data_IF_871804092134
#
_entry.id   IF_871804092134
#
_cell.length_a   1.000
_cell.length_b   1.000
_cell.length_c   1.000
_cell.angle_alpha   90.00
_cell.angle_beta   90.00
_cell.angle_gamma   90.00
#
_symmetry.space_group_name_H-M   'P 1'
#
loop_
_entity.id
_entity.type
_entity.pdbx_description
1 polymer ?
#
# COMPACT_ATOMS: atom_id res chain seq x y z
N UNK A 1 5.28 -18.64 0.44
CA UNK A 1 5.67 -17.45 -0.32
C UNK A 1 5.51 -17.34 -1.57
N UNK A 2 5.20 -16.01 -1.97
CA UNK A 2 4.80 -15.63 -3.45
C UNK A 2 6.09 -16.30 -4.67
N UNK A 3 6.84 -16.14 -4.12
CA UNK A 3 8.10 -16.64 -5.04
C UNK A 3 7.73 -18.66 -5.33
N UNK A 4 7.38 -19.24 -3.82
CA UNK A 4 7.28 -20.98 -3.97
C UNK A 4 6.33 -21.13 -4.89
N UNK A 5 5.35 -19.83 -4.97
CA UNK A 5 3.80 -19.95 -5.58
C UNK A 5 4.50 -19.90 -7.05
N UNK A 6 5.35 -19.37 -7.46
CA UNK A 6 6.06 -19.14 -8.89
C UNK A 6 6.93 -20.35 -9.18
N UNK A 7 7.44 -21.22 -8.27
CA UNK A 7 8.07 -22.30 -8.25
C UNK A 7 9.85 -21.62 -8.30
N UNK A 8 10.27 -20.38 -7.59
CA UNK A 8 11.08 -20.05 -7.97
C UNK A 8 11.44 -19.64 -6.37
N UNK A 9 12.41 -20.74 -6.17
CA UNK A 9 13.44 -20.67 -4.62
C UNK A 9 13.86 -19.38 -3.90
N UNK A 10 13.08 -19.41 -2.80
CA UNK A 10 13.32 -17.55 -1.86
C UNK A 10 14.55 -17.42 -1.93
N UNK A 11 15.26 -18.25 -1.67
CA UNK A 11 17.09 -17.80 -1.04
C UNK A 11 17.96 -17.37 -2.24
N UNK A 12 17.92 -18.15 -3.61
CA UNK A 12 18.28 -17.51 -4.75
C UNK A 12 17.73 -16.06 -5.47
N UNK A 13 16.46 -15.91 -5.35
CA UNK A 13 15.42 -15.28 -5.53
C UNK A 13 16.10 -13.47 -4.72
N UNK A 14 16.43 -13.93 -3.31
CA UNK A 14 16.71 -12.99 -2.28
C UNK A 14 17.85 -12.79 -2.91
N UNK A 15 18.91 -13.84 -2.93
CA UNK A 15 20.51 -13.32 -2.93
C UNK A 15 20.91 -12.42 -4.50
N UNK A 16 19.86 -13.01 -5.18
CA UNK A 16 20.00 -11.81 -6.90
C UNK A 16 19.09 -10.78 -6.53
N UNK A 17 18.36 -10.35 -5.65
CA UNK A 17 17.96 -8.67 -5.65
C UNK A 17 18.81 -7.65 -5.72
N UNK A 18 18.50 -6.30 -6.21
CA UNK A 18 19.34 -5.60 -6.04
C UNK A 18 19.71 -5.07 -4.67
N UNK A 19 18.59 -5.27 -4.26
CA UNK A 19 18.85 -4.81 -2.47
C UNK A 19 20.38 -5.10 -1.70
N UNK A 20 20.54 -6.49 -1.92
CA UNK A 20 22.14 -7.19 -1.26
C UNK A 20 23.19 -6.86 -2.49
N UNK A 21 23.08 -5.72 -3.25
CA UNK A 21 24.10 -5.40 -4.17
C UNK A 21 24.74 -4.20 -3.09
N UNK A 22 24.17 -3.63 -1.99
CA UNK A 22 24.75 -2.84 -0.93
C UNK A 22 25.41 -3.77 -0.37
N UNK A 23 26.37 -3.41 0.23
CA UNK A 23 27.31 -3.98 0.88
C UNK A 23 27.05 -4.01 2.23
N UNK A 24 25.99 -2.84 2.51
CA UNK A 24 25.49 -2.78 4.25
C UNK A 24 24.48 -3.64 4.32
N UNK A 25 23.73 -3.77 3.17
CA UNK A 25 22.32 -4.45 3.37
C UNK A 25 22.82 -6.12 3.43
N UNK A 26 23.88 -6.44 2.85
CA UNK A 26 24.23 -7.57 2.44
C UNK A 26 24.83 -8.17 3.49
N UNK A 27 25.61 -7.49 4.68
CA UNK A 27 26.00 -7.56 6.03
C UNK A 27 24.51 -7.72 6.64
N UNK A 28 23.48 -7.05 6.65
CA UNK A 28 22.63 -7.18 7.61
C UNK A 28 21.59 -8.49 7.08
N UNK A 29 21.90 -8.79 5.88
CA UNK A 29 20.92 -9.63 5.96
C UNK A 29 22.09 -11.42 6.18
N UNK A 30 23.35 -11.16 6.08
CA UNK A 30 24.23 -12.27 6.87
C UNK A 30 23.81 -12.45 8.37
N UNK A 31 23.86 -11.22 8.78
CA UNK A 31 23.50 -11.61 10.40
C UNK A 31 21.88 -11.36 11.23
N UNK A 32 21.14 -11.31 10.16
CA UNK A 32 20.03 -11.99 10.05
C UNK A 32 19.53 -13.16 10.04
N UNK A 33 20.64 -13.89 9.34
CA UNK A 33 20.62 -15.25 9.15
C UNK A 33 21.01 -16.20 10.05
N UNK A 34 21.67 -15.07 10.68
CA UNK A 34 22.35 -16.09 12.37
C UNK A 34 21.21 -15.73 13.43
N UNK A 35 20.31 -14.73 13.37
CA UNK A 35 19.20 -14.65 14.20
C UNK A 35 18.32 -15.23 13.74
N UNK A 36 18.30 -15.91 12.57
CA UNK A 36 17.22 -17.02 12.48
C UNK A 36 17.45 -18.35 12.52
N UNK A 37 18.82 -18.37 12.84
CA UNK A 37 19.17 -19.41 13.45
C UNK A 37 19.22 -20.01 14.77
N UNK A 38 19.49 -18.65 15.45
CA UNK A 38 19.20 -18.92 16.95
C UNK A 38 18.09 -19.05 17.32
N UNK A 39 17.15 -18.24 16.63
CA UNK A 39 15.79 -18.67 16.54
C UNK A 39 15.52 -19.74 16.60
N UNK A 40 15.89 -20.56 15.43
CA UNK A 40 15.73 -22.55 15.36
C UNK A 40 16.11 -22.98 16.32
N UNK A 41 17.40 -22.19 16.73
CA UNK A 41 17.95 -23.74 18.11
C UNK A 41 16.88 -23.08 19.64
N UNK A 42 16.16 -21.50 19.93
CA UNK A 42 15.50 -22.03 20.58
C UNK A 42 14.10 -22.52 20.38
N UNK A 43 13.46 -22.67 18.97
CA UNK A 43 12.18 -23.52 19.08
C UNK A 43 12.25 -24.81 18.78
N UNK A 44 13.90 -25.12 18.82
CA UNK A 44 13.72 -26.57 18.64
C UNK A 44 13.21 -27.56 20.05
N UNK A 45 13.40 -27.03 21.38
CA UNK A 45 13.25 -27.83 22.60
C UNK A 45 11.37 -27.66 22.16
N UNK A 46 10.69 -26.45 21.77
CA UNK A 46 9.35 -26.42 21.72
C UNK A 46 8.59 -27.33 20.47
N UNK A 47 9.62 -28.20 19.83
CA UNK A 47 8.96 -28.99 18.82
C UNK A 47 8.41 -27.79 17.40
N UNK A 48 8.79 -26.59 17.22
CA UNK A 48 8.36 -25.33 16.45
C UNK A 48 9.67 -25.15 15.60
N UNK A 49 9.29 -24.78 14.45
CA UNK A 49 9.93 -23.91 13.49
C UNK A 49 9.90 -22.97 12.78
N UNK A 50 11.09 -21.84 12.52
CA UNK A 50 10.77 -20.48 12.30
C UNK A 50 10.02 -20.67 11.35
N UNK A 51 9.20 -19.59 11.28
CA UNK A 51 7.97 -19.13 10.32
C UNK A 51 8.53 -18.72 9.05
N UNK A 52 8.48 -18.62 8.12
CA UNK A 52 8.83 -18.24 6.44
C UNK A 52 8.83 -16.50 6.64
N UNK A 53 7.98 -16.20 7.72
CA UNK A 53 8.14 -15.10 7.37
C UNK A 53 9.65 -14.41 8.98
N UNK A 54 9.86 -15.08 9.32
CA UNK A 54 11.11 -14.82 10.72
C UNK A 54 12.04 -15.26 9.32
N UNK A 55 12.32 -15.86 8.63
CA UNK A 55 13.49 -16.70 7.72
C UNK A 55 13.09 -15.44 6.86
N UNK A 56 12.49 -15.28 6.24
CA UNK A 56 12.32 -14.46 5.09
C UNK A 56 12.68 -12.41 4.64
N UNK A 57 11.69 -12.34 5.54
CA UNK A 57 11.31 -11.00 6.29
C UNK A 57 12.24 -9.83 7.54
N UNK A 58 12.87 -9.15 7.09
CA UNK A 58 13.54 -7.92 7.69
C UNK A 58 12.85 -7.18 8.09
N UNK A 59 12.96 -6.63 9.57
CA UNK A 59 11.83 -5.46 9.94
C UNK A 59 12.82 -4.51 9.97
N UNK A 60 12.79 -3.14 10.26
CA UNK A 60 13.87 -1.71 10.39
C UNK A 60 14.39 -1.64 11.74
N UNK A 61 13.23 -2.09 13.11
CA UNK A 61 13.96 -2.23 13.86
C UNK A 61 15.09 -3.58 14.20
N UNK A 62 15.05 -5.00 13.35
CA UNK A 62 16.12 -5.83 13.54
C UNK A 62 17.41 -4.67 12.70
N UNK A 63 16.98 -4.48 11.25
CA UNK A 63 18.02 -3.54 10.50
C UNK A 63 19.03 -2.85 11.34
N UNK A 64 18.04 -1.52 12.31
CA UNK A 64 18.70 -0.92 13.25
C UNK A 64 19.62 -1.29 14.14
N UNK A 65 19.25 -2.67 15.24
CA UNK A 65 19.34 -2.93 16.09
C UNK A 65 20.86 -4.39 16.09
N UNK A 66 20.79 -4.43 13.78
CA UNK A 66 21.89 -5.13 13.98
C UNK A 66 22.86 -4.03 13.43
N UNK A 67 22.82 -3.00 13.08
CA UNK A 67 23.88 -2.50 12.06
C UNK A 67 25.08 -2.20 13.20
N UNK A 68 25.28 -2.04 14.24
CA UNK A 68 26.35 -1.46 15.17
C UNK A 68 26.61 -3.15 15.57
N UNK A 69 26.51 -3.90 15.40
CA UNK A 69 26.93 -5.45 16.08
C UNK A 69 27.87 -6.32 15.32
N UNK A 70 28.49 -6.62 15.40
CA UNK A 70 29.62 -7.99 14.57
C UNK A 70 28.77 -8.85 14.65
N UNK A 71 29.00 -9.76 13.38
CA UNK A 71 28.46 -11.16 13.22
C UNK A 71 29.06 -12.20 14.38
N UNK A 72 30.44 -11.96 14.93
CA UNK A 72 30.74 -12.93 16.23
C UNK A 72 30.19 -12.66 17.29
N UNK A 73 30.02 -11.09 17.77
CA UNK A 73 28.96 -11.07 18.48
C UNK A 73 27.82 -11.45 18.59
N UNK A 74 26.73 -11.81 17.94
CA UNK A 74 25.41 -11.81 17.38
C UNK A 74 25.60 -13.54 17.69
N UNK A 75 26.54 -14.29 16.86
CA UNK A 75 27.03 -15.80 18.10
C UNK A 75 26.66 -16.17 19.07
N UNK A 76 27.09 -15.62 20.05
CA UNK A 76 27.91 -15.33 21.58
C UNK A 76 26.74 -15.17 22.09
N UNK A 77 25.73 -14.09 21.19
CA UNK A 77 24.37 -13.93 22.19
C UNK A 77 22.81 -15.33 22.34
N UNK A 78 22.31 -15.13 23.22
CA UNK A 78 20.95 -15.82 23.12
C UNK A 78 20.18 -14.86 22.17
N UNK A 79 18.74 -16.25 21.88
CA UNK A 79 18.09 -15.87 21.06
C UNK A 79 17.14 -14.07 21.71
N UNK A 80 17.11 -14.02 23.15
CA UNK A 80 16.75 -13.39 23.87
C UNK A 80 17.27 -12.11 24.28
N UNK A 81 18.83 -12.41 24.37
CA UNK A 81 19.67 -11.00 24.38
C UNK A 81 19.69 -10.38 22.62
N UNK A 82 19.58 -11.13 21.45
CA UNK A 82 19.33 -10.48 20.46
C UNK A 82 17.88 -10.05 20.46
N UNK A 83 16.57 -10.22 20.65
CA UNK A 83 15.37 -9.27 20.94
C UNK A 83 15.61 -8.13 21.72
N UNK A 84 16.01 -8.17 22.37
CA UNK A 84 16.10 -7.13 23.84
C UNK A 84 17.03 -6.50 22.71
N UNK A 85 18.24 -6.47 22.46
CA UNK A 85 19.09 -5.58 21.31
C UNK A 85 18.06 -4.73 20.28
N UNK A 86 17.16 -5.02 19.74
CA UNK A 86 15.99 -4.75 18.73
C UNK A 86 15.49 -3.44 19.73
N UNK A 87 15.47 -1.86 18.99
CA UNK A 87 15.00 -0.56 19.38
C UNK A 87 13.59 -0.84 19.30
N UNK A 88 12.94 -0.68 20.88
CA UNK A 88 11.53 -0.19 21.02
C UNK A 88 10.92 0.36 20.45
N UNK A 89 9.46 0.38 20.77
CA UNK A 89 9.54 1.89 19.89
C UNK A 89 9.02 2.88 20.60
N UNK A 90 9.25 2.63 21.80
CA UNK A 90 9.26 4.45 22.67
C UNK A 90 10.77 4.84 22.72
N UNK A 91 11.90 3.56 22.65
CA UNK A 91 13.19 3.78 23.29
C UNK A 91 13.89 3.89 21.95
N UNK A 92 13.46 3.79 20.72
CA UNK A 92 14.67 3.99 19.78
C UNK A 92 13.89 4.33 18.47
N UNK A 93 12.39 3.98 17.72
CA UNK A 93 12.24 4.68 16.62
C UNK A 93 10.93 5.60 16.54
N UNK A 94 9.85 5.82 17.99
CA UNK A 94 9.04 6.93 17.71
C UNK A 94 9.01 7.06 19.42
N UNK A 95 9.93 8.11 20.10
CA UNK A 95 9.40 8.46 21.39
C UNK A 95 11.06 9.47 21.50
N UNK A 96 10.57 10.19 23.03
CA UNK A 96 11.60 11.09 23.41
C UNK A 96 13.06 10.75 23.49
N UNK A 97 13.36 9.48 23.20
CA UNK A 97 14.82 8.60 23.00
C UNK A 97 15.03 8.41 21.58
N UNK A 98 14.61 8.74 20.97
CA UNK A 98 14.84 8.40 19.15
C UNK A 98 16.24 8.30 18.91
N UNK A 99 16.41 9.30 19.40
CA UNK A 99 18.26 10.22 19.05
C UNK A 99 19.34 8.80 19.22
N UNK A 100 19.17 7.78 19.66
CA UNK A 100 19.78 6.96 20.71
C UNK A 100 20.31 5.87 19.33
N UNK A 101 19.52 5.56 18.74
CA UNK A 101 19.60 4.61 17.50
C UNK A 101 20.31 5.07 15.92
N UNK A 102 21.73 4.67 15.61
CA UNK A 102 21.62 5.09 14.09
C UNK A 102 21.29 4.02 13.56
N UNK A 103 20.48 4.83 12.48
CA UNK A 103 19.87 4.13 11.42
C UNK A 103 21.05 4.29 9.99
N UNK A 104 21.39 2.88 9.35
CA UNK A 104 21.62 3.06 8.38
C UNK A 104 21.11 3.54 7.15
N UNK A 105 22.00 4.16 6.23
CA UNK A 105 21.41 4.83 5.15
C UNK A 105 21.34 3.73 4.19
N UNK A 106 20.19 3.73 3.72
CA UNK A 106 20.44 2.80 2.13
C UNK A 106 19.94 3.79 1.06
N UNK A 107 20.84 3.63 -0.40
CA UNK A 107 20.12 4.52 -1.23
C UNK A 107 19.66 3.28 -1.86
N UNK A 108 18.24 3.30 -2.35
CA UNK A 108 17.49 2.85 -2.83
C UNK A 108 17.07 3.56 -4.52
N UNK A 109 17.71 2.60 -5.63
CA UNK A 109 17.71 3.45 -6.67
C UNK A 109 15.46 3.70 -7.03
N UNK A 110 15.01 5.12 -7.39
CA UNK A 110 13.82 5.29 -7.60
C UNK A 110 13.01 4.01 -7.87
N UNK A 111 13.70 3.64 -9.47
CA UNK A 111 13.44 2.52 -10.54
C UNK A 111 12.80 1.17 -9.69
N UNK A 112 13.81 0.89 -9.08
CA UNK A 112 13.10 -0.24 -7.83
C UNK A 112 12.02 -0.20 -6.72
N UNK A 113 11.79 1.32 -6.43
CA UNK A 113 10.79 1.29 -5.68
C UNK A 113 9.95 1.04 -6.22
N UNK A 114 8.65 0.25 -6.09
CA UNK A 114 7.19 0.34 -6.38
C UNK A 114 6.81 1.30 -5.17
N UNK A 115 6.09 2.18 -5.66
CA UNK A 115 5.03 3.47 -4.64
C UNK A 115 3.68 2.30 -4.87
N UNK A 116 3.17 1.45 -3.90
CA UNK A 116 2.00 0.56 -4.24
C UNK A 116 1.55 1.83 -2.82
N UNK A 117 1.03 3.09 -3.43
CA UNK A 117 0.11 4.03 -2.45
C UNK A 117 -1.19 3.20 -1.93
N UNK A 118 -1.27 3.32 -0.69
CA UNK A 118 -2.39 2.88 0.14
C UNK A 118 -3.63 3.72 -0.47
N UNK A 119 -3.59 4.47 -1.07
CA UNK A 119 -4.50 5.26 -2.13
C UNK A 119 -5.03 4.57 -3.29
N UNK A 120 -4.55 3.75 -3.66
CA UNK A 120 -4.95 2.80 -5.09
C UNK A 120 -5.95 1.71 -4.64
N UNK A 121 -6.83 1.69 -5.69
CA UNK A 121 -8.33 1.05 -5.51
C UNK A 121 -8.39 -0.23 -5.54
N UNK A 122 -6.49 -1.16 -5.66
CA UNK A 122 -6.13 -2.34 -5.80
C UNK A 122 -5.52 -2.58 -4.17
N UNK A 123 -5.05 -2.05 -3.38
CA UNK A 123 -4.88 -2.74 -2.29
C UNK A 123 -5.51 -2.25 -0.89
N UNK A 124 -6.61 -1.12 -1.04
CA UNK A 124 -7.07 -0.74 -0.08
C UNK A 124 -8.71 -0.45 -0.10
N UNK A 125 -9.97 -1.75 0.68
CA UNK A 125 -10.78 -1.40 0.46
C UNK A 125 -11.81 -0.17 0.50
N UNK A 126 -11.63 0.70 0.80
CA UNK A 126 -12.22 1.75 1.13
C UNK A 126 -11.94 2.60 -0.19
N UNK A 127 -11.09 3.02 -0.82
CA UNK A 127 -10.50 3.68 -1.67
C UNK A 127 -11.04 2.65 -3.08
N UNK A 128 -11.11 1.22 -3.46
CA UNK A 128 -12.03 0.68 -4.02
C UNK A 128 -13.41 0.86 -4.17
N UNK A 129 -13.55 0.77 -3.19
CA UNK A 129 -15.30 1.47 -3.04
C UNK A 129 -15.56 2.83 -3.30
N UNK A 130 -14.96 3.85 -3.06
CA UNK A 130 -15.04 5.32 -3.08
C UNK A 130 -14.88 5.90 -4.61
N UNK A 131 -13.85 5.35 -5.09
CA UNK A 131 -13.51 5.38 -6.84
C UNK A 131 -14.59 5.18 -7.78
N UNK A 132 -14.70 3.64 -7.16
CA UNK A 132 -16.24 3.20 -8.18
C UNK A 132 -17.54 3.38 -8.11
N UNK A 133 -17.64 3.95 -6.77
CA UNK A 133 -18.75 4.47 -6.77
C UNK A 133 -18.96 6.12 -7.17
N UNK A 134 -18.01 6.80 -6.57
CA UNK A 134 -17.71 8.47 -7.43
C UNK A 134 -17.45 8.47 -9.12
N UNK A 135 -16.56 7.18 -9.27
CA UNK A 135 -16.38 7.04 -10.42
C UNK A 135 -18.09 6.42 -11.63
N UNK A 136 -18.42 5.68 -11.10
CA UNK A 136 -19.91 5.37 -11.40
C UNK A 136 -21.09 7.16 -11.97
N UNK A 137 -20.68 7.77 -10.59
CA UNK A 137 -21.32 8.62 -10.23
C UNK A 137 -21.13 9.76 -11.63
N UNK A 138 -19.81 10.03 -11.77
CA UNK A 138 -19.02 10.99 -12.02
C UNK A 138 -19.39 11.00 -13.79
N UNK A 139 -19.75 9.45 -14.45
CA UNK A 139 -19.67 9.09 -15.59
C UNK A 139 -21.68 9.31 -16.04
N UNK A 140 -22.25 9.28 -15.02
CA UNK A 140 -23.44 9.93 -14.97
C UNK A 140 -23.80 11.19 -15.20
N UNK A 141 -22.77 12.07 -14.44
CA UNK A 141 -22.77 13.98 -14.90
C UNK A 141 -22.17 13.73 -16.01
N UNK A 142 -21.47 13.03 -16.47
CA UNK A 142 -21.22 13.34 -17.91
C UNK A 142 -21.77 13.12 -18.95
N UNK A 143 -22.50 11.81 -18.69
CA UNK A 143 -23.62 11.69 -19.45
C UNK A 143 -25.11 12.80 -19.24
N UNK A 144 -25.29 12.62 -18.66
CA UNK A 144 -26.12 13.81 -18.39
C UNK A 144 -25.81 15.34 -18.77
N UNK A 145 -24.42 15.96 -19.16
CA UNK A 145 -23.68 17.20 -19.42
C UNK A 145 -24.18 16.81 -20.56
N UNK A 146 -23.47 15.69 -21.58
CA UNK A 146 -23.38 15.44 -22.94
C UNK A 146 -25.20 16.00 -23.48
N UNK A 147 -25.60 15.22 -23.27
CA UNK A 147 -27.39 15.33 -23.61
C UNK A 147 -27.96 16.62 -23.71
N UNK A 148 -27.89 17.36 -22.06
CA UNK A 148 -28.23 18.49 -21.72
C UNK A 148 -27.46 19.09 -22.36
N UNK A 149 -26.68 19.42 -23.10
CA UNK A 149 -25.27 20.09 -23.85
C UNK A 149 -25.66 19.57 -25.44
N UNK A 150 -25.97 18.53 -26.05
CA UNK A 150 -26.88 18.01 -27.47
C UNK A 150 -28.34 19.16 -26.86
N UNK A 151 -29.03 19.11 -26.79
CA UNK A 151 -30.33 20.04 -26.83
C UNK A 151 -29.97 21.44 -26.76
N UNK A 152 -28.90 21.66 -25.84
CA UNK A 152 -28.47 23.30 -25.81
C UNK A 152 -27.75 24.03 -27.61
N UNK A 153 -27.47 22.96 -27.96
CA UNK A 153 -26.66 23.37 -29.29
C UNK A 153 -27.68 22.80 -30.70
N UNK A 154 -28.50 21.99 -30.70
CA UNK A 154 -29.33 21.60 -32.02
C UNK A 154 -30.87 21.67 -31.86
N UNK A 155 -31.03 22.41 -30.16
CA UNK A 155 -32.53 22.87 -30.00
C UNK A 155 -33.27 23.93 -31.09
N UNK A 156 -32.68 24.97 -31.21
CA UNK A 156 -33.06 25.62 -32.27
C UNK A 156 -33.66 25.14 -33.71
N UNK A 157 -32.70 24.04 -34.48
CA UNK A 157 -33.08 23.72 -35.34
C UNK A 157 -34.52 22.94 -34.78
N UNK A 158 -34.99 21.92 -33.55
CA UNK A 158 -35.71 20.84 -33.06
C UNK A 158 -36.97 22.06 -32.47
N UNK A 159 -36.98 23.13 -32.11
CA UNK A 159 -37.65 23.97 -31.68
C UNK A 159 -38.62 24.65 -33.30
N UNK A 160 -38.39 24.92 -34.16
CA UNK A 160 -38.49 25.27 -35.81
C UNK A 160 -39.27 24.56 -35.92
N UNK A 161 -39.22 22.86 -35.48
CA UNK A 161 -40.03 21.64 -36.22
C UNK A 161 -41.23 21.72 -35.45
N UNK A 162 -40.79 21.14 -33.95
CA UNK A 162 -41.79 20.86 -32.90
C UNK A 162 -41.86 21.13 -31.74
N UNK A 163 -41.65 22.29 -31.46
CA UNK A 163 -41.56 23.53 -29.94
C UNK A 163 -42.01 21.95 -29.18
N UNK A 164 -42.87 21.22 -28.72
CA UNK A 164 -43.39 20.55 -27.57
C UNK A 164 -42.67 19.38 -27.22
N UNK A 165 -42.35 18.88 -28.94
CA UNK A 165 -41.45 17.50 -28.39
C UNK A 165 -40.13 17.86 -27.59
N UNK A 166 -39.88 18.63 -28.08
CA UNK A 166 -38.50 19.57 -27.49
C UNK A 166 -38.66 20.18 -26.05
N UNK A 167 -39.86 20.78 -25.96
CA UNK A 167 -40.20 20.54 -24.25
C UNK A 167 -40.34 19.85 -22.99
N UNK A 168 -40.95 18.45 -23.96
CA UNK A 168 -40.62 17.26 -23.31
C UNK A 168 -39.76 16.34 -23.09
N UNK A 169 -38.69 16.44 -24.37
CA UNK A 169 -37.02 15.80 -23.50
C UNK A 169 -36.15 16.80 -23.26
N UNK A 170 -35.88 18.21 -23.01
CA UNK A 170 -35.77 19.14 -21.98
C UNK A 170 -36.05 18.44 -20.88
N UNK A 171 -37.53 18.50 -20.56
CA UNK A 171 -38.49 18.10 -18.93
C UNK A 171 -37.69 16.52 -18.27
N UNK A 172 -38.01 15.79 -19.70
CA UNK A 172 -36.87 14.77 -19.21
C UNK A 172 -35.36 14.93 -18.84
N UNK A 173 -35.16 15.29 -19.63
CA UNK A 173 -33.72 15.61 -19.67
C UNK A 173 -33.35 16.20 -17.80
N UNK A 174 -34.19 16.93 -17.74
CA UNK A 174 -34.01 18.07 -16.49
C UNK A 174 -34.32 17.20 -14.98
N UNK A 175 -34.84 16.21 -15.40
CA UNK A 175 -35.68 15.04 -14.29
C UNK A 175 -34.43 14.74 -14.01
N UNK A 176 -33.67 14.10 -15.05
CA UNK A 176 -32.60 13.23 -14.91
C UNK A 176 -31.43 13.64 -14.44
N UNK A 177 -31.05 15.09 -14.70
CA UNK A 177 -30.30 16.06 -14.22
C UNK A 177 -30.55 16.05 -12.59
N UNK A 178 -31.48 16.39 -12.16
CA UNK A 178 -32.20 16.84 -10.79
C UNK A 178 -31.69 14.90 -10.07
N UNK A 179 -31.97 14.31 -10.52
CA UNK A 179 -31.76 12.93 -9.71
C UNK A 179 -30.19 12.55 -9.57
N UNK A 180 -29.59 12.65 -10.57
CA UNK A 180 -28.39 12.85 -10.57
C UNK A 180 -27.55 13.22 -9.39
N UNK A 181 -27.85 14.92 -8.95
CA UNK A 181 -27.81 15.57 -8.31
C UNK A 181 -28.35 15.51 -6.75
N UNK A 182 -29.70 14.75 -6.56
CA UNK A 182 -30.02 14.15 -5.27
C UNK A 182 -29.09 13.34 -4.81
N UNK A 183 -28.60 12.23 -5.65
CA UNK A 183 -27.72 10.87 -5.43
C UNK A 183 -26.17 11.99 -5.26
N UNK A 184 -25.70 12.76 -5.51
CA UNK A 184 -24.55 13.29 -4.81
C UNK A 184 -24.78 13.75 -3.72
N UNK A 185 -25.60 14.60 -3.41
CA UNK A 185 -26.41 15.18 -2.58
C UNK A 185 -25.86 14.16 -0.90
N UNK A 186 -26.21 12.81 -1.32
CA UNK A 186 -26.47 11.83 -0.32
C UNK A 186 -24.87 11.15 -0.32
N UNK A 187 -24.33 11.20 -1.34
CA UNK A 187 -22.77 10.20 -1.33
C UNK A 187 -21.99 10.83 -0.69
N UNK A 188 -22.06 12.88 -0.97
CA UNK A 188 -21.12 13.61 -0.24
C UNK A 188 -20.53 13.62 0.78
N UNK A 189 -21.81 13.26 1.98
CA UNK A 189 -22.01 13.36 3.41
C UNK A 189 -21.11 11.75 3.97
N UNK A 190 -21.57 10.46 2.99
CA UNK A 190 -21.83 9.57 3.61
C UNK A 190 -20.08 8.78 3.19
N UNK A 191 -19.45 9.80 1.93
CA UNK A 191 -18.26 9.49 1.97
C UNK A 191 -17.13 9.98 2.31
N UNK A 192 -16.93 11.15 2.69
CA UNK A 192 -16.48 12.60 2.82
C UNK A 192 -17.05 13.08 4.42
N UNK A 193 -17.69 13.25 5.20
CA UNK A 193 -17.76 13.37 6.38
C UNK A 193 -18.27 11.83 7.81
N UNK A 194 -18.47 10.98 7.10
CA UNK A 194 -18.60 9.55 7.57
C UNK A 194 -17.01 9.26 7.87
#
# INVERSE_FOLDING_TARGET
MKAEEKGIDPEAAINNSWLLKDENMKLIWEKHKVVTEKLAEYLEPLGKEPTENDIYRINWHEIAGLADKSIDDIKKMDHHEIEKAFPGDIEGFAGPDHNKVDYPEIIVPREQVRFESVFSPRWNTYYATYFTITGLHGLHVIAGALVLAYYLFFGRKMYDQNPEWLANRVEVGGLFWHFVDLVWIFLFPVLYLM
#
